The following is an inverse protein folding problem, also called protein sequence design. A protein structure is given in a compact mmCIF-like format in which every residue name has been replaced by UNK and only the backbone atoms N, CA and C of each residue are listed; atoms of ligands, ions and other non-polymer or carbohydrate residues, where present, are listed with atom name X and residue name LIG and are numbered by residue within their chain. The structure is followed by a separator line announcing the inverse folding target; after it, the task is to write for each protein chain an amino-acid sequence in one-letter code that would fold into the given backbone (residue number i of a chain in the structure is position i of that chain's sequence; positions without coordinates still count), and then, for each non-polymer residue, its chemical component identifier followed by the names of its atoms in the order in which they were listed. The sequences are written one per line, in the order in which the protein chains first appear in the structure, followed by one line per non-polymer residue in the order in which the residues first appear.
data_IF_297102244108
#
_entry.id   IF_297102244108
#
_cell.length_a   1.000
_cell.length_b   1.000
_cell.length_c   1.000
_cell.angle_alpha   90.00
_cell.angle_beta   90.00
_cell.angle_gamma   90.00
#
_symmetry.space_group_name_H-M   'P 1'
#
loop_
_entity.id
_entity.type
_entity.pdbx_description
1 polymer ?
#
# COMPACT_ATOMS: atom_id res chain seq x y z
N UNK A 1 19.10 11.67 0.63
CA UNK A 1 17.89 11.69 0.30
C UNK A 1 16.79 11.87 1.02
N UNK A 2 16.51 13.32 0.93
CA UNK A 2 15.38 13.69 2.40
C UNK A 2 13.80 12.91 1.84
N UNK A 3 13.39 12.22 2.87
CA UNK A 3 12.32 11.64 2.85
C UNK A 3 11.18 12.48 2.13
N UNK A 4 10.63 13.05 1.10
CA UNK A 4 9.32 13.07 0.78
C UNK A 4 7.98 12.80 1.80
N UNK A 5 7.78 13.98 2.98
CA UNK A 5 6.93 13.49 3.86
C UNK A 5 5.77 14.22 3.37
N UNK A 6 4.58 13.04 2.77
CA UNK A 6 3.43 13.36 2.90
C UNK A 6 2.61 14.92 3.79
N UNK A 7 2.15 15.73 3.01
CA UNK A 7 1.64 17.09 3.91
C UNK A 7 0.54 16.87 4.24
N UNK A 8 -0.23 15.85 4.24
CA UNK A 8 -1.25 15.43 5.66
C UNK A 8 -0.66 14.17 6.83
N UNK A 9 -0.71 14.59 7.87
CA UNK A 9 -0.74 13.67 8.91
C UNK A 9 -1.58 12.70 8.85
N UNK A 10 -2.29 12.10 8.61
CA UNK A 10 -2.94 11.01 8.16
C UNK A 10 -4.03 10.27 9.13
N UNK A 11 -4.61 10.59 9.59
CA UNK A 11 -5.80 9.80 10.95
C UNK A 11 -6.68 8.81 10.12
N UNK A 12 -5.96 8.01 10.33
CA UNK A 12 -6.70 6.42 10.10
C UNK A 12 -6.86 6.05 11.27
N UNK A 13 -8.20 5.50 11.00
CA UNK A 13 -8.94 4.99 12.19
C UNK A 13 -9.34 3.54 11.36
N UNK A 14 -8.79 2.25 11.64
CA UNK A 14 -9.53 0.87 11.84
C UNK A 14 -10.12 0.72 12.52
N UNK A 15 -11.68 0.42 11.96
CA UNK A 15 -12.69 0.22 12.90
C UNK A 15 -12.47 -1.12 12.90
N UNK A 16 -12.10 -1.98 12.12
CA UNK A 16 -12.01 -3.82 12.47
C UNK A 16 -10.51 -4.08 12.03
N UNK A 17 -9.38 -4.64 12.81
CA UNK A 17 -8.53 -5.53 12.37
C UNK A 17 -8.19 -7.15 12.12
N UNK A 18 -9.40 -7.42 12.84
CA UNK A 18 -9.32 -9.12 12.89
C UNK A 18 -10.04 -9.21 11.63
N UNK A 19 -9.76 -10.31 10.76
CA UNK A 19 -9.73 -11.05 9.86
C UNK A 19 -11.53 -11.94 10.23
N UNK A 20 -12.47 -11.91 9.24
CA UNK A 20 -13.57 -12.72 9.66
C UNK A 20 -13.63 -13.49 7.90
N UNK A 21 -14.11 -14.34 8.41
CA UNK A 21 -14.79 -15.78 7.51
C UNK A 21 -16.14 -15.65 7.16
N UNK A 22 -16.42 -15.78 5.96
CA UNK A 22 -18.22 -15.84 5.58
C UNK A 22 -18.47 -17.35 5.97
N UNK A 23 -19.25 -17.78 6.61
CA UNK A 23 -19.52 -19.13 6.92
C UNK A 23 -20.95 -19.50 6.30
N UNK A 24 -21.18 -20.13 5.37
CA UNK A 24 -22.20 -20.25 4.64
C UNK A 24 -22.89 -21.72 4.61
N UNK A 25 -22.69 -22.15 5.68
CA UNK A 25 -23.78 -23.26 6.61
C UNK A 25 -24.72 -22.99 7.27
N UNK A 26 -25.94 -23.46 7.69
CA UNK A 26 -27.12 -23.44 7.64
C UNK A 26 -26.80 -23.44 9.85
N UNK A 27 -26.55 -24.63 9.87
CA UNK A 27 -26.17 -24.84 11.33
C UNK A 27 -24.61 -23.76 12.04
N UNK A 28 -24.30 -23.11 10.69
CA UNK A 28 -23.20 -22.39 11.36
C UNK A 28 -24.22 -21.33 12.26
N UNK A 29 -22.80 -21.23 13.77
CA UNK A 29 -23.58 -19.88 14.81
C UNK A 29 -23.10 -18.97 14.26
N UNK A 30 -21.78 -18.48 13.28
CA UNK A 30 -21.22 -17.47 12.97
C UNK A 30 -22.60 -16.98 11.80
N UNK A 31 -22.77 -17.68 10.85
CA UNK A 31 -23.87 -17.53 10.34
C UNK A 31 -25.45 -16.89 10.34
N UNK A 32 -25.74 -17.63 11.81
CA UNK A 32 -26.70 -17.23 12.75
C UNK A 32 -26.69 -16.15 13.47
N UNK A 33 -25.11 -15.24 13.30
CA UNK A 33 -25.13 -14.52 14.43
C UNK A 33 -25.05 -14.54 16.09
N UNK A 34 -24.89 -15.86 16.60
CA UNK A 34 -25.01 -16.08 17.89
C UNK A 34 -24.12 -15.30 18.89
N UNK A 35 -24.38 -14.57 19.90
CA UNK A 35 -23.25 -13.80 20.92
C UNK A 35 -22.64 -15.26 21.35
N UNK A 36 -21.16 -13.97 21.44
CA UNK A 36 -19.90 -14.59 21.56
C UNK A 36 -19.14 -15.42 20.75
N UNK A 37 -19.85 -15.33 19.47
CA UNK A 37 -19.21 -15.93 18.25
C UNK A 37 -18.27 -14.67 17.43
N UNK A 38 -17.27 -14.66 16.30
CA UNK A 38 -16.83 -13.93 15.64
C UNK A 38 -17.75 -12.94 14.92
N UNK A 39 -18.07 -11.53 14.71
CA UNK A 39 -18.89 -10.60 13.61
C UNK A 39 -18.48 -11.28 12.74
N UNK A 40 -19.38 -11.13 11.67
CA UNK A 40 -19.40 -10.88 10.25
C UNK A 40 -19.37 -9.94 10.09
N UNK A 41 -18.30 -9.98 8.29
CA UNK A 41 -18.20 -8.54 8.37
C UNK A 41 -19.40 -8.12 7.32
N UNK A 42 -19.64 -6.58 7.64
CA UNK A 42 -20.75 -5.37 7.29
C UNK A 42 -19.90 -4.60 6.69
N UNK A 43 -21.29 -3.53 6.55
CA UNK A 43 -20.91 -2.14 5.45
C UNK A 43 -20.19 -1.27 6.74
N UNK A 44 -20.91 -1.43 7.90
CA UNK A 44 -20.53 -0.35 8.62
C UNK A 44 -19.09 -0.06 9.21
N UNK A 45 -18.34 -1.43 9.21
CA UNK A 45 -16.95 -1.47 9.00
C UNK A 45 -15.92 -1.01 8.54
N UNK A 46 -16.50 -0.43 7.03
CA UNK A 46 -15.53 0.53 6.57
C UNK A 46 -15.26 1.67 6.90
N UNK A 47 -13.64 1.67 6.61
CA UNK A 47 -13.06 3.25 6.69
C UNK A 47 -13.68 4.22 6.42
N UNK A 48 -13.31 5.32 6.36
CA UNK A 48 -13.85 6.81 5.79
C UNK A 48 -13.04 7.01 4.53
N UNK A 49 -13.91 7.50 3.04
CA UNK A 49 -13.70 7.41 2.15
C UNK A 49 -12.08 8.21 1.49
N UNK A 50 -11.88 9.26 2.49
CA UNK A 50 -10.48 9.86 2.27
C UNK A 50 -9.29 9.25 2.82
N UNK A 51 -9.63 8.46 3.93
CA UNK A 51 -8.41 7.67 4.02
C UNK A 51 -8.31 5.80 3.53
N UNK A 52 -9.28 5.96 2.68
CA UNK A 52 -9.33 4.33 2.55
C UNK A 52 -8.23 3.87 1.44
N UNK A 53 -7.70 2.93 1.64
CA UNK A 53 -6.42 2.58 0.70
C UNK A 53 -5.49 3.66 1.21
N UNK A 54 -4.86 4.08 2.01
CA UNK A 54 -3.71 5.36 2.31
C UNK A 54 -2.81 4.34 3.09
N UNK A 55 -1.56 4.30 3.38
CA UNK A 55 -0.76 3.90 3.94
C UNK A 55 -0.42 4.74 5.44
N UNK A 56 -0.19 3.93 6.69
CA UNK A 56 0.73 4.80 7.62
C UNK A 56 0.96 6.65 7.38
N UNK A 57 2.33 6.54 6.34
CA UNK A 57 3.01 7.60 6.11
C UNK A 57 2.39 8.47 5.03
N UNK A 58 0.93 8.38 5.21
CA UNK A 58 -0.04 9.23 4.36
C UNK A 58 0.25 9.75 3.01
N UNK A 59 0.58 8.09 2.10
CA UNK A 59 0.39 8.52 0.33
C UNK A 59 -0.58 7.20 0.39
N UNK A 60 -0.62 7.31 -0.58
CA UNK A 60 -1.64 6.68 -1.67
C UNK A 60 -0.71 5.07 -2.40
N UNK A 61 -0.76 4.01 -2.42
CA UNK A 61 0.44 3.51 -3.23
C UNK A 61 -0.13 2.99 -4.44
N UNK A 62 0.97 3.45 -5.25
CA UNK A 62 0.83 3.12 -6.64
C UNK A 62 1.50 1.79 -6.95
N UNK A 63 1.35 0.43 -7.67
CA UNK A 63 2.25 0.32 -8.37
C UNK A 63 2.50 0.04 -10.01
N UNK A 64 3.70 0.37 -9.44
CA UNK A 64 4.43 0.12 -11.09
C UNK A 64 5.08 -1.01 -11.15
N UNK A 65 5.33 -0.94 -12.94
CA UNK A 65 5.99 -2.22 -13.50
C UNK A 65 6.91 -1.53 -14.63
N UNK A 66 6.98 -0.26 -14.92
CA UNK A 66 7.61 0.75 -16.12
C UNK A 66 8.06 1.30 -16.09
N UNK A 67 8.82 2.29 -16.54
CA UNK A 67 9.69 3.97 -16.36
C UNK A 67 8.44 4.89 -16.78
N UNK A 68 7.97 4.40 -17.88
CA UNK A 68 6.53 5.34 -17.77
C UNK A 68 5.54 5.58 -17.52
N UNK A 69 5.19 4.75 -16.47
CA UNK A 69 3.77 4.87 -15.56
C UNK A 69 4.51 5.42 -14.50
N UNK A 70 5.87 5.47 -13.99
CA UNK A 70 6.64 6.26 -12.76
C UNK A 70 6.10 8.39 -13.55
N UNK A 71 6.10 8.26 -14.77
CA UNK A 71 6.21 9.55 -15.38
C UNK A 71 4.86 10.07 -14.81
N UNK A 72 3.63 9.22 -15.20
CA UNK A 72 2.46 9.41 -14.55
C UNK A 72 2.22 10.46 -13.19
N UNK A 73 3.13 9.70 -12.52
CA UNK A 73 3.28 10.17 -10.82
C UNK A 73 3.49 11.60 -11.32
N UNK A 74 4.09 12.45 -12.03
CA UNK A 74 4.74 13.29 -11.58
C UNK A 74 4.31 14.16 -11.13
N UNK A 75 2.83 14.66 -11.60
CA UNK A 75 1.81 15.72 -10.62
C UNK A 75 1.76 15.27 -9.39
N UNK A 76 1.09 13.86 -8.81
CA UNK A 76 0.39 13.46 -8.32
C UNK A 76 2.04 13.29 -6.83
N UNK A 77 2.92 13.35 -7.32
CA UNK A 77 4.56 13.45 -6.09
C UNK A 77 4.16 13.32 -4.49
N UNK A 78 3.19 14.17 -4.20
CA UNK A 78 2.90 14.06 -2.86
C UNK A 78 2.01 13.75 -2.06
N UNK A 79 0.66 12.90 -3.16
CA UNK A 79 -0.33 12.43 -2.82
C UNK A 79 0.19 10.92 -2.88
N UNK A 80 0.79 10.22 -3.84
CA UNK A 80 1.17 8.77 -4.15
C UNK A 80 2.39 8.79 -4.05
N UNK A 81 2.79 7.49 -3.49
CA UNK A 81 4.14 6.60 -3.12
C UNK A 81 3.99 5.45 -4.56
N UNK A 82 5.32 5.07 -4.94
CA UNK A 82 5.41 4.30 -6.63
C UNK A 82 6.14 2.71 -5.37
N UNK A 83 5.18 1.62 -5.11
CA UNK A 83 5.51 0.49 -5.11
C UNK A 83 6.09 -0.13 -6.31
N UNK A 84 7.37 -0.91 -6.93
CA UNK A 84 7.80 -1.56 -7.53
C UNK A 84 7.14 -2.91 -7.47
N UNK A 85 6.54 -3.43 -8.58
CA UNK A 85 5.48 -5.20 -8.70
C UNK A 85 7.13 -5.80 -8.89
N UNK A 86 6.32 -6.86 -7.75
CA UNK A 86 7.18 -8.26 -7.98
C UNK A 86 7.90 -8.82 -9.17
N UNK A 87 7.21 -8.71 -10.46
CA UNK A 87 7.59 -9.44 -11.69
C UNK A 87 8.77 -7.82 -12.16
N UNK A 88 9.09 -7.33 -11.55
CA UNK A 88 10.28 -6.41 -12.09
C UNK A 88 11.65 -6.90 -11.70
N UNK A 89 12.43 -7.06 -12.89
CA UNK A 89 13.79 -7.46 -12.56
C UNK A 89 14.60 -6.57 -12.07
N UNK A 90 15.76 -6.98 -11.01
CA UNK A 90 16.98 -6.13 -10.86
C UNK A 90 17.57 -4.80 -11.57
N UNK A 91 17.59 -5.42 -12.90
CA UNK A 91 18.28 -4.57 -13.53
C UNK A 91 17.12 -3.25 -13.90
N UNK A 92 15.68 -3.33 -14.52
CA UNK A 92 15.01 -2.15 -14.19
C UNK A 92 14.76 -2.14 -13.34
N UNK A 93 14.91 -2.64 -11.68
CA UNK A 93 14.79 -1.75 -10.38
C UNK A 93 15.84 -0.63 -10.29
N UNK A 94 16.67 -0.68 -10.78
CA UNK A 94 17.45 0.16 -10.39
C UNK A 94 17.21 1.39 -11.57
N UNK A 95 17.08 0.92 -12.91
CA UNK A 95 16.60 2.39 -13.76
C UNK A 95 14.93 2.95 -13.20
N UNK A 96 14.36 2.20 -12.63
CA UNK A 96 13.13 2.96 -11.79
C UNK A 96 13.59 3.34 -10.80
N UNK A 97 14.40 3.48 -10.17
CA UNK A 97 14.71 3.75 -8.46
C UNK A 97 15.59 5.20 -9.37
N UNK A 98 16.49 5.20 -9.95
CA UNK A 98 17.15 6.57 -10.69
C UNK A 98 16.35 7.11 -11.05
N UNK A 99 15.66 6.70 -12.00
CA UNK A 99 14.04 7.20 -12.38
C UNK A 99 13.38 8.48 -11.38
N UNK A 100 13.06 7.84 -10.64
CA UNK A 100 12.16 8.27 -9.38
C UNK A 100 13.20 9.01 -8.51
N UNK A 101 14.04 9.06 -8.45
CA UNK A 101 15.01 9.61 -7.79
C UNK A 101 15.24 11.62 -8.25
N UNK A 102 15.25 11.37 -9.55
CA UNK A 102 15.24 12.07 -10.58
C UNK A 102 14.00 13.19 -10.45
N UNK A 103 12.92 12.85 -10.65
CA UNK A 103 11.31 13.09 -10.56
C UNK A 103 11.31 13.46 -9.49
N UNK A 104 11.43 13.12 -8.31
CA UNK A 104 11.79 13.07 -7.19
C UNK A 104 10.22 12.08 -6.09
N UNK A 105 10.08 11.22 -6.81
CA UNK A 105 8.96 10.38 -6.65
C UNK A 105 9.52 9.30 -5.17
N UNK A 106 8.47 9.32 -4.26
CA UNK A 106 9.31 8.38 -3.02
C UNK A 106 8.56 6.57 -3.68
N UNK A 107 9.56 5.83 -3.25
CA UNK A 107 9.62 4.49 -3.58
C UNK A 107 9.43 3.63 -2.48
N UNK A 108 8.48 2.78 -1.78
CA UNK A 108 8.40 2.11 -0.37
C UNK A 108 9.32 0.94 -0.77
N UNK A 109 9.82 0.67 -1.45
CA UNK A 109 10.23 -0.75 -1.54
C UNK A 109 12.11 -0.12 -2.63
N UNK A 110 12.25 0.34 -1.72
CA UNK A 110 14.19 1.17 -2.58
C UNK A 110 15.11 0.28 -2.89
N UNK A 111 15.10 -1.37 -1.90
CA UNK A 111 16.14 -2.12 -2.07
C UNK A 111 15.70 -3.43 -2.68
N UNK A 112 14.22 -3.06 -3.18
CA UNK A 112 13.67 -4.02 -4.07
C UNK A 112 14.63 -4.84 -5.16
N UNK A 113 14.85 -6.35 -4.63
CA UNK A 113 16.30 -7.14 -5.63
C UNK A 113 17.46 -6.14 -6.32
N UNK A 114 17.55 -5.30 -5.52
CA UNK A 114 19.35 -5.32 -5.16
C UNK A 114 19.98 -5.60 -4.51
N UNK A 115 20.87 -6.42 -5.56
CA UNK A 115 22.03 -6.98 -4.80
C UNK A 115 22.90 -6.43 -3.90
N UNK A 116 23.16 -6.55 -2.61
CA UNK A 116 24.42 -5.17 -1.48
C UNK A 116 25.73 -6.16 -2.78
N UNK A 117 25.92 -4.91 -3.30
CA UNK A 117 27.53 -5.10 -3.72
C UNK A 117 28.02 -4.50 -2.25
N UNK A 118 28.88 -5.85 -1.76
CA UNK A 118 29.27 -5.50 -0.58
C UNK A 118 30.46 -4.05 -0.73
N UNK A 119 30.00 -3.45 0.32
CA UNK A 119 30.89 -2.17 1.03
C UNK A 119 32.04 -2.64 1.52
N UNK A 120 33.04 -2.29 0.67
CA UNK A 120 34.42 -2.63 1.58
C UNK A 120 34.45 -0.91 2.03
#
# INVERSE_FOLDING_TARGET
MAALRSPVKPKIVKKRTKASIQHQGTDSRVHSRLKGQIWMPNISYRSSKETKHMLPSGFWNFLVHNVEELEVLLMCNKSYCAEIAHKVLSKNCKTLVDRAAHLGIRIINTNARLCREEKE
#
